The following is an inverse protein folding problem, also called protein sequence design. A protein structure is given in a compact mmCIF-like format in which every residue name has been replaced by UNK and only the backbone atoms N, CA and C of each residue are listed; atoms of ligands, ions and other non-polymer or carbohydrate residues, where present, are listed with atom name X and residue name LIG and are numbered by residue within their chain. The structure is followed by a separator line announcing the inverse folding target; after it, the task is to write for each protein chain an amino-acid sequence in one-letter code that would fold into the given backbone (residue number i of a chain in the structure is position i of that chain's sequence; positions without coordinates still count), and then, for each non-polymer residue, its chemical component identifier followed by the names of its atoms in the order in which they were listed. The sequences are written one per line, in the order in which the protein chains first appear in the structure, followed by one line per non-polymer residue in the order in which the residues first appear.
data_IF_871181457851
#
_entry.id   IF_871181457851
#
_cell.length_a   1.000
_cell.length_b   1.000
_cell.length_c   1.000
_cell.angle_alpha   90.00
_cell.angle_beta   90.00
_cell.angle_gamma   90.00
#
_symmetry.space_group_name_H-M   'P 1'
#
loop_
_entity.id
_entity.type
_entity.pdbx_description
1 polymer ?
#
# COMPACT_ATOMS: atom_id res chain seq x y z
N UNK A 1 -40.93 -63.34 51.88
CA UNK A 1 -40.72 -61.84 52.07
C UNK A 1 -39.97 -61.22 50.82
N UNK A 2 -40.48 -60.60 50.26
CA UNK A 2 -39.97 -59.73 48.91
C UNK A 2 -38.74 -58.94 49.19
N UNK A 3 -37.33 -58.77 48.92
CA UNK A 3 -37.00 -57.20 48.60
C UNK A 3 -35.78 -57.84 47.38
N UNK A 4 -36.24 -56.67 46.25
CA UNK A 4 -35.69 -56.46 44.82
C UNK A 4 -34.35 -55.30 45.73
N UNK A 5 -33.09 -55.20 44.50
CA UNK A 5 -32.82 -54.67 44.32
C UNK A 5 -31.68 -54.63 43.01
N UNK A 6 -32.15 -54.04 41.94
CA UNK A 6 -30.87 -53.00 41.14
C UNK A 6 -29.82 -54.10 40.80
N UNK A 7 -30.07 -54.17 39.51
CA UNK A 7 -28.34 -54.29 38.30
C UNK A 7 -27.55 -52.84 38.44
N UNK A 8 -26.20 -52.70 38.52
CA UNK A 8 -25.57 -51.43 38.41
C UNK A 8 -24.34 -52.24 37.35
N UNK A 9 -24.76 -51.71 36.29
CA UNK A 9 -23.29 -51.60 34.96
C UNK A 9 -23.13 -50.28 35.21
N UNK A 10 -21.58 -50.35 35.78
CA UNK A 10 -20.68 -49.22 35.94
C UNK A 10 -20.52 -49.05 34.29
N UNK A 11 -21.14 -48.53 33.77
CA UNK A 11 -20.33 -47.85 32.24
C UNK A 11 -19.21 -46.51 32.27
N UNK A 12 -18.45 -46.88 32.88
CA UNK A 12 -17.08 -45.76 32.51
C UNK A 12 -16.86 -45.17 31.92
N UNK A 13 -17.95 -43.79 31.31
CA UNK A 13 -17.14 -42.83 30.32
C UNK A 13 -17.00 -42.04 30.96
N UNK A 14 -15.15 -42.31 30.44
CA UNK A 14 -14.40 -41.41 30.17
C UNK A 14 -14.73 -40.10 29.26
N UNK A 15 -14.92 -39.28 29.86
CA UNK A 15 -15.48 -37.86 28.63
C UNK A 15 -13.52 -37.40 29.01
N UNK A 16 -12.90 -37.47 28.13
CA UNK A 16 -11.81 -36.81 27.97
C UNK A 16 -12.69 -35.00 27.21
N UNK A 17 -12.61 -34.61 28.17
CA UNK A 17 -12.70 -32.99 28.07
C UNK A 17 -11.22 -32.63 27.65
N UNK A 18 -11.23 -33.11 26.79
CA UNK A 18 -9.82 -31.95 25.81
C UNK A 18 -10.24 -30.64 26.10
N UNK A 19 -9.71 -30.16 26.34
CA UNK A 19 -9.74 -28.49 26.84
C UNK A 19 -9.17 -28.23 25.57
N UNK A 20 -9.53 -27.52 24.73
CA UNK A 20 -8.92 -27.00 23.51
C UNK A 20 -7.03 -26.75 24.32
N UNK A 21 -6.53 -27.19 23.69
CA UNK A 21 -5.36 -26.40 23.76
C UNK A 21 -5.36 -24.81 23.27
N UNK A 22 -5.64 -23.73 24.22
CA UNK A 22 -5.38 -22.49 23.35
C UNK A 22 -3.80 -22.25 22.72
N UNK A 23 -4.55 -22.25 21.45
CA UNK A 23 -3.24 -21.90 20.43
C UNK A 23 -2.39 -20.89 20.59
N UNK A 24 -0.83 -21.22 21.31
CA UNK A 24 -0.70 -20.25 21.94
C UNK A 24 0.15 -19.03 20.82
N UNK A 25 -0.37 -17.97 21.08
CA UNK A 25 -0.65 -17.03 20.12
C UNK A 25 0.33 -16.17 19.86
N UNK A 26 1.98 -15.93 19.10
CA UNK A 26 3.10 -15.56 19.39
C UNK A 26 2.86 -14.56 17.67
N UNK A 27 3.22 -12.97 18.47
CA UNK A 27 3.58 -11.97 17.49
C UNK A 27 5.06 -11.31 18.17
N UNK A 28 5.79 -11.71 17.59
CA UNK A 28 7.07 -10.86 17.66
C UNK A 28 8.03 -9.95 16.44
N UNK A 29 7.92 -8.45 16.88
CA UNK A 29 8.36 -7.23 15.72
C UNK A 29 9.95 -6.87 16.53
N UNK A 30 10.58 -7.59 15.60
CA UNK A 30 12.26 -6.83 16.10
C UNK A 30 12.75 -7.30 17.43
N UNK A 31 12.02 -8.53 17.93
CA UNK A 31 12.38 -9.04 19.17
C UNK A 31 11.25 -8.21 20.10
N UNK A 32 10.52 -7.45 19.93
CA UNK A 32 9.57 -7.10 20.99
C UNK A 32 8.02 -7.62 21.34
N UNK A 33 7.89 -9.05 21.85
CA UNK A 33 6.62 -9.73 22.21
C UNK A 33 5.44 -9.29 21.92
N UNK A 34 4.42 -9.32 21.22
CA UNK A 34 2.98 -8.85 21.54
C UNK A 34 2.62 -9.85 23.46
N UNK A 35 1.75 -9.11 23.93
CA UNK A 35 0.76 -9.74 25.27
C UNK A 35 -0.05 -11.23 24.07
N UNK A 36 0.37 -12.44 25.34
CA UNK A 36 -0.59 -13.56 24.54
C UNK A 36 -1.82 -13.43 23.94
N UNK A 37 -2.44 -12.49 24.67
CA UNK A 37 -3.95 -12.03 23.98
C UNK A 37 -4.14 -11.05 23.94
N UNK A 38 -4.38 -11.32 22.63
CA UNK A 38 -4.57 -9.82 21.42
C UNK A 38 -5.93 -9.52 21.43
N UNK A 39 -6.70 -8.04 21.97
CA UNK A 39 -7.77 -8.06 21.37
C UNK A 39 -8.11 -8.04 20.43
N UNK A 40 -7.98 -7.83 19.31
CA UNK A 40 -7.71 -8.30 18.02
C UNK A 40 -6.56 -9.01 16.81
N UNK A 41 -7.54 -10.16 16.71
CA UNK A 41 -6.88 -10.77 15.83
C UNK A 41 -7.66 -11.08 14.50
N UNK A 42 -7.48 -10.16 13.13
CA UNK A 42 -8.79 -10.63 12.54
C UNK A 42 -7.68 -10.21 10.88
N UNK A 43 -8.24 -11.21 10.51
CA UNK A 43 -8.12 -11.79 8.85
C UNK A 43 -8.92 -11.06 7.81
N UNK A 44 -8.92 -10.69 6.50
CA UNK A 44 -9.44 -9.89 5.67
C UNK A 44 -8.59 -10.61 4.28
N UNK A 45 -9.41 -10.90 3.30
CA UNK A 45 -9.63 -10.95 2.16
C UNK A 45 -10.22 -9.97 0.92
N UNK A 46 -9.74 -9.13 0.59
CA UNK A 46 -11.14 -8.56 -0.54
C UNK A 46 -10.01 -8.11 -1.91
N UNK A 47 -10.83 -9.25 -2.66
CA UNK A 47 -9.98 -9.31 -4.22
C UNK A 47 -8.67 -10.26 -4.41
N UNK A 48 -7.58 -9.02 -4.36
CA UNK A 48 -6.46 -9.82 -4.33
C UNK A 48 -5.59 -9.40 -3.33
N UNK A 49 -6.07 -9.12 -2.01
CA UNK A 49 -5.08 -8.31 -1.22
C UNK A 49 -5.97 -9.16 0.06
N UNK A 50 -4.68 -10.05 1.03
CA UNK A 50 -4.85 -9.81 2.52
C UNK A 50 -4.83 -9.21 3.22
N UNK A 51 -5.48 -8.46 4.53
CA UNK A 51 -4.93 -7.41 5.49
C UNK A 51 -5.23 -8.29 6.48
N UNK A 52 -4.41 -7.98 7.26
CA UNK A 52 -4.21 -8.36 8.80
C UNK A 52 -4.14 -7.74 9.80
N UNK A 53 -5.09 -7.44 11.01
CA UNK A 53 -5.22 -6.57 11.97
C UNK A 53 -4.74 -7.31 13.42
N UNK A 54 -3.80 -6.82 14.11
CA UNK A 54 -3.50 -7.51 15.35
C UNK A 54 -3.21 -6.13 16.33
N UNK A 55 -4.27 -6.10 17.55
CA UNK A 55 -3.52 -5.48 18.41
C UNK A 55 -3.73 -6.02 19.84
N UNK A 56 -2.85 -5.57 20.85
CA UNK A 56 -3.21 -6.05 21.94
C UNK A 56 -4.34 -5.19 22.83
N UNK A 57 -4.80 -4.52 22.23
CA UNK A 57 -5.89 -3.16 22.72
C UNK A 57 -7.00 -2.82 21.32
N UNK A 58 -7.87 -3.24 21.81
CA UNK A 58 -9.02 -2.61 20.76
C UNK A 58 -9.24 -1.21 20.84
N UNK A 59 -8.49 -0.35 20.78
CA UNK A 59 -8.81 0.95 20.67
C UNK A 59 -10.58 1.44 19.44
N UNK A 60 -10.75 0.83 18.76
CA UNK A 60 -12.01 1.01 18.61
C UNK A 60 -13.17 0.79 19.13
N UNK A 61 -13.13 0.15 20.61
CA UNK A 61 -14.13 -0.40 21.16
C UNK A 61 -14.67 1.07 21.82
N UNK A 62 -15.94 1.28 21.37
CA UNK A 62 -16.86 2.43 22.22
C UNK A 62 -16.51 2.86 23.69
N UNK A 63 -16.08 1.93 24.56
CA UNK A 63 -15.54 1.99 25.74
C UNK A 63 -13.92 2.87 26.22
N UNK A 64 -13.49 3.22 24.70
CA UNK A 64 -12.05 3.25 24.83
C UNK A 64 -12.40 4.94 24.14
N UNK A 65 -13.13 5.43 23.76
CA UNK A 65 -13.47 6.41 23.34
C UNK A 65 -14.32 7.68 23.41
N UNK A 66 -14.34 7.50 25.19
CA UNK A 66 -15.12 8.31 25.39
C UNK A 66 -13.76 9.36 25.99
N UNK A 67 -12.72 9.23 26.54
CA UNK A 67 -11.76 9.47 27.13
C UNK A 67 -10.32 10.18 26.64
N UNK A 68 -10.96 10.79 24.84
CA UNK A 68 -9.84 11.06 24.26
C UNK A 68 -8.13 10.20 24.07
N UNK A 69 -8.49 8.59 24.76
CA UNK A 69 -7.55 8.38 24.99
C UNK A 69 -6.07 8.58 26.12
N UNK A 70 -6.53 9.49 26.76
CA UNK A 70 -5.17 10.03 27.94
C UNK A 70 -5.39 8.79 28.69
N UNK A 71 -6.01 8.01 28.77
CA UNK A 71 -5.43 6.93 30.29
C UNK A 71 -5.76 5.17 29.56
N UNK A 72 -5.77 5.12 27.86
CA UNK A 72 -5.44 4.03 27.57
C UNK A 72 -4.41 3.71 27.87
N UNK A 73 -4.62 2.20 28.19
CA UNK A 73 -3.09 1.23 28.44
C UNK A 73 -2.56 1.38 27.07
N UNK A 74 -1.02 1.54 27.31
CA UNK A 74 -0.13 1.32 26.11
C UNK A 74 0.40 -0.17 25.69
N UNK A 75 0.21 -0.45 24.31
CA UNK A 75 -0.20 -1.53 23.25
C UNK A 75 0.67 -1.24 22.63
N UNK A 76 0.58 -2.55 22.05
CA UNK A 76 1.39 -2.94 20.46
C UNK A 76 0.11 -3.08 19.27
N UNK A 77 0.31 -2.51 18.52
CA UNK A 77 -0.56 -2.63 17.07
C UNK A 77 0.25 -3.40 16.01
N UNK A 78 -0.35 -4.40 14.67
CA UNK A 78 0.25 -4.46 13.62
C UNK A 78 -0.98 -4.59 12.46
N UNK A 79 -0.74 -3.69 11.66
CA UNK A 79 -1.68 -3.66 10.58
C UNK A 79 -0.62 -3.80 8.90
N UNK A 80 -0.85 -5.22 8.58
CA UNK A 80 -0.40 -5.99 7.33
C UNK A 80 -1.26 -5.57 6.01
N UNK A 81 -0.10 -5.61 5.54
CA UNK A 81 -1.49 -5.09 3.90
C UNK A 81 -0.48 -6.30 2.82
N UNK A 82 -1.18 -7.34 2.18
CA UNK A 82 -0.37 -7.54 1.23
C UNK A 82 -1.60 -7.94 -0.14
N UNK A 83 -0.36 -7.49 -1.20
CA UNK A 83 -1.27 -7.12 -2.26
C UNK A 83 -0.58 -8.03 -3.46
N UNK A 84 -1.37 -9.15 -4.39
CA UNK A 84 -0.78 -10.22 -5.11
C UNK A 84 -1.47 -9.16 -6.66
N UNK A 85 -0.63 -9.55 -7.55
CA UNK A 85 -0.37 -9.01 -8.68
C UNK A 85 -0.98 -9.91 -9.71
N UNK A 86 -1.16 -11.25 -9.16
CA UNK A 86 -2.19 -12.12 -10.15
C UNK A 86 -3.19 -13.02 -9.13
N UNK A 87 -3.28 -12.64 -8.30
CA UNK A 87 -4.53 -12.73 -7.19
C UNK A 87 -3.44 -14.65 -6.44
N UNK A 88 -3.84 -14.81 -5.43
CA UNK A 88 -3.47 -16.39 -4.71
C UNK A 88 -4.54 -17.13 -4.59
N UNK A 89 -3.92 -17.79 -4.29
CA UNK A 89 -4.63 -19.69 -3.56
C UNK A 89 -5.08 -19.38 -2.06
N UNK A 90 -6.19 -19.72 -2.15
CA UNK A 90 -6.67 -19.93 -0.39
C UNK A 90 -7.61 -21.15 -0.38
N UNK A 91 -7.19 -21.80 1.11
CA UNK A 91 -6.50 -21.15 1.57
C UNK A 91 -5.00 -21.62 1.49
N UNK A 92 -3.88 -20.98 1.56
CA UNK A 92 -2.71 -21.00 1.50
C UNK A 92 -2.40 -22.03 2.26
N UNK A 93 -1.90 -23.09 1.99
CA UNK A 93 -0.79 -24.57 2.96
C UNK A 93 0.48 -24.24 2.71
N UNK A 94 1.07 -24.61 3.81
CA UNK A 94 2.31 -25.10 3.75
C UNK A 94 2.99 -25.51 2.34
N UNK A 95 2.66 -26.01 1.65
CA UNK A 95 2.93 -26.59 0.26
C UNK A 95 2.66 -25.79 -0.92
N UNK A 96 1.95 -24.65 -0.55
CA UNK A 96 1.64 -23.40 -1.02
C UNK A 96 1.96 -22.07 -0.57
N UNK A 97 3.57 -22.23 -0.01
CA UNK A 97 3.61 -21.27 0.84
C UNK A 97 3.85 -19.71 -0.37
N UNK A 98 4.07 -18.33 0.22
CA UNK A 98 4.27 -17.32 -0.73
C UNK A 98 5.55 -16.88 -0.17
N UNK A 99 6.33 -16.35 -1.14
CA UNK A 99 7.24 -15.22 -1.27
C UNK A 99 7.08 -14.10 -1.78
N UNK A 100 6.95 -12.88 -0.81
CA UNK A 100 6.70 -11.72 -1.47
C UNK A 100 8.24 -10.75 -1.19
N UNK A 101 8.52 -10.16 -1.93
CA UNK A 101 9.92 -9.76 -1.88
C UNK A 101 10.31 -8.08 -2.05
N UNK A 102 8.82 -7.74 -2.48
CA UNK A 102 9.07 -5.86 -2.82
C UNK A 102 7.83 -5.56 -1.69
N UNK A 103 8.32 -4.63 -1.24
CA UNK A 103 7.78 -3.93 -0.07
C UNK A 103 6.51 -2.67 -1.28
N UNK A 104 5.61 -2.84 -0.23
CA UNK A 104 5.00 -0.92 -0.70
C UNK A 104 5.68 0.48 -0.91
N UNK A 105 6.44 0.78 0.09
CA UNK A 105 7.94 1.53 -0.05
C UNK A 105 8.66 1.16 -1.38
N UNK A 106 9.04 0.48 -1.48
CA UNK A 106 9.94 -0.72 -2.53
C UNK A 106 9.38 -0.06 -4.12
N UNK A 107 8.30 -0.46 -4.02
CA UNK A 107 7.20 -0.55 -5.18
C UNK A 107 6.62 1.16 -5.39
N UNK A 108 7.05 1.97 -4.78
CA UNK A 108 6.51 3.36 -4.64
C UNK A 108 7.98 3.85 -5.35
N UNK A 109 9.00 3.45 -4.90
CA UNK A 109 10.44 4.53 -4.67
C UNK A 109 10.68 3.84 -6.53
N UNK A 110 10.20 2.63 -6.85
CA UNK A 110 11.03 1.70 -8.36
C UNK A 110 9.98 2.66 -9.31
N UNK A 111 8.41 2.73 -9.07
CA UNK A 111 7.75 3.90 -9.94
C UNK A 111 7.71 4.80 -10.23
N UNK A 112 8.45 5.62 -8.81
CA UNK A 112 8.72 7.26 -9.38
C UNK A 112 9.90 7.28 -9.92
N UNK A 113 10.80 6.17 -9.96
CA UNK A 113 12.30 6.36 -10.58
C UNK A 113 12.13 6.00 -11.90
N UNK A 114 10.85 5.00 -12.30
CA UNK A 114 10.72 4.21 -13.73
C UNK A 114 10.37 5.54 -14.29
N UNK A 115 9.07 6.25 -14.02
CA UNK A 115 8.31 7.40 -14.48
C UNK A 115 9.03 8.86 -14.77
N UNK A 116 10.12 8.82 -13.77
CA UNK A 116 10.98 9.84 -13.79
C UNK A 116 12.04 9.86 -15.09
N UNK A 117 12.15 8.42 -15.18
CA UNK A 117 13.41 7.89 -16.35
C UNK A 117 12.32 7.66 -17.88
N UNK A 118 10.87 7.82 -17.52
CA UNK A 118 9.95 7.88 -18.87
C UNK A 118 9.85 9.12 -19.34
N UNK A 119 9.97 9.65 -18.38
CA UNK A 119 9.66 11.54 -18.76
C UNK A 119 10.97 12.53 -19.06
N UNK A 120 12.04 11.77 -18.61
CA UNK A 120 13.14 12.60 -18.92
C UNK A 120 13.31 12.00 -20.33
N UNK A 121 13.20 10.33 -20.95
CA UNK A 121 13.39 10.03 -21.86
C UNK A 121 12.73 10.61 -22.95
N UNK A 122 11.53 10.96 -22.23
CA UNK A 122 10.58 11.77 -23.28
C UNK A 122 10.82 13.09 -23.74
N UNK A 123 11.60 14.11 -22.93
CA UNK A 123 11.43 15.08 -23.42
C UNK A 123 13.10 15.21 -23.66
N UNK A 124 14.22 14.15 -23.85
CA UNK A 124 15.66 14.32 -24.67
C UNK A 124 14.98 13.60 -25.80
N UNK A 125 13.95 13.33 -26.12
CA UNK A 125 13.36 12.77 -27.42
C UNK A 125 12.53 13.57 -28.32
N UNK A 126 11.89 15.21 -27.59
CA UNK A 126 11.30 16.14 -28.45
C UNK A 126 12.63 16.84 -29.11
N UNK A 127 12.57 16.90 -30.39
CA UNK A 127 12.47 18.05 -31.13
C UNK A 127 12.29 19.07 -31.06
N UNK A 128 14.00 20.16 -29.79
CA UNK A 128 13.10 21.58 -29.88
C UNK A 128 12.84 22.38 -31.31
N UNK A 129 13.84 21.84 -32.37
CA UNK A 129 13.46 22.62 -33.57
C UNK A 129 12.29 22.43 -34.45
N UNK A 130 11.64 21.08 -34.04
CA UNK A 130 10.36 20.41 -34.31
C UNK A 130 9.43 21.74 -33.55
N UNK A 131 9.20 21.13 -32.28
CA UNK A 131 8.13 22.55 -31.37
C UNK A 131 8.56 24.05 -31.79
N UNK A 132 9.92 24.76 -32.21
CA UNK A 132 9.54 25.46 -32.33
C UNK A 132 8.85 26.33 -33.86
N UNK A 133 8.92 25.27 -34.43
CA UNK A 133 8.68 25.38 -36.04
C UNK A 133 7.19 25.07 -36.07
N UNK A 134 6.34 24.21 -34.91
CA UNK A 134 5.23 24.14 -34.66
C UNK A 134 4.70 25.71 -33.86
N UNK A 135 4.77 25.97 -33.30
CA UNK A 135 4.61 27.12 -32.53
C UNK A 135 4.62 28.50 -33.21
N UNK A 136 5.86 28.74 -34.17
CA UNK A 136 5.91 29.47 -35.35
C UNK A 136 4.49 29.61 -36.44
N UNK A 137 4.50 28.35 -36.99
CA UNK A 137 3.07 27.59 -37.47
C UNK A 137 1.96 28.03 -36.89
N UNK A 138 1.88 27.88 -35.87
CA UNK A 138 0.06 28.24 -35.05
C UNK A 138 -0.14 29.87 -35.20
N UNK A 139 1.12 30.28 -34.63
CA UNK A 139 1.22 31.94 -34.92
C UNK A 139 0.63 32.04 -36.31
N UNK A 140 1.27 32.26 -37.07
CA UNK A 140 0.82 32.25 -38.72
C UNK A 140 -0.83 31.83 -38.94
N UNK A 141 -0.80 30.74 -38.61
CA UNK A 141 -2.46 30.16 -38.64
C UNK A 141 -2.98 31.40 -37.81
N UNK A 142 -3.18 31.70 -36.41
CA UNK A 142 -3.67 32.43 -35.60
C UNK A 142 -4.02 33.94 -36.33
N UNK A 143 -3.08 34.55 -36.94
CA UNK A 143 -3.07 35.97 -37.52
C UNK A 143 -3.87 35.83 -38.92
N UNK A 144 -3.52 34.74 -39.73
CA UNK A 144 -4.25 34.38 -40.75
C UNK A 144 -5.75 34.55 -40.42
N UNK A 145 -6.24 33.48 -39.47
CA UNK A 145 -7.39 33.54 -39.03
C UNK A 145 -8.33 34.64 -38.75
N UNK A 146 -7.81 35.26 -37.90
CA UNK A 146 -8.24 36.56 -37.69
C UNK A 146 -8.20 37.72 -39.06
N UNK A 147 -7.62 37.68 -40.07
CA UNK A 147 -8.00 37.70 -41.62
C UNK A 147 -9.20 37.57 -41.77
N UNK A 148 -9.21 36.25 -42.08
CA UNK A 148 -10.48 35.20 -42.40
C UNK A 148 -11.39 36.02 -41.86
N UNK A 149 -11.19 36.04 -40.17
CA UNK A 149 -12.91 36.53 -39.52
C UNK A 149 -13.36 37.62 -39.80
N UNK A 150 -12.34 39.13 -39.87
CA UNK A 150 -12.08 40.30 -40.69
C UNK A 150 -13.05 40.31 -41.68
N UNK A 151 -12.42 39.48 -42.81
CA UNK A 151 -13.24 39.71 -44.16
C UNK A 151 -14.83 39.15 -43.88
N UNK A 152 -15.37 37.95 -43.60
CA UNK A 152 -16.07 37.28 -42.77
C UNK A 152 -17.14 38.95 -41.95
N UNK A 153 -16.70 39.06 -41.36
CA UNK A 153 -17.72 40.37 -40.94
C UNK A 153 -17.66 41.38 -41.52
N UNK A 154 -16.89 41.85 -42.40
CA UNK A 154 -17.28 42.77 -43.06
C UNK A 154 -18.13 42.63 -44.75
N UNK A 155 -18.77 41.35 -44.60
CA UNK A 155 -19.54 40.25 -45.37
C UNK A 155 -18.93 40.67 -46.88
N UNK A 156 -17.24 40.43 -46.64
CA UNK A 156 -16.47 40.37 -48.33
C UNK A 156 -16.43 38.66 -48.65
N UNK A 157 -16.68 37.81 -47.52
CA UNK A 157 -16.44 36.76 -47.97
C UNK A 157 -17.85 35.81 -47.32
N UNK A 158 -18.55 34.75 -48.03
CA UNK A 158 -19.19 34.06 -47.74
C UNK A 158 -19.17 33.27 -46.36
N UNK A 159 -19.83 32.86 -45.24
CA UNK A 159 -19.76 31.62 -44.33
C UNK A 159 -19.13 30.73 -45.08
N UNK A 160 -19.71 30.37 -46.26
CA UNK A 160 -18.95 28.95 -46.84
C UNK A 160 -17.53 29.10 -47.26
N UNK A 161 -17.28 30.47 -48.08
CA UNK A 161 -15.90 30.68 -48.10
C UNK A 161 -14.75 30.32 -46.96
N UNK A 162 -15.49 31.21 -45.88
CA UNK A 162 -14.40 31.55 -44.85
C UNK A 162 -14.22 30.18 -44.23
N UNK A 163 -14.70 29.16 -44.21
CA UNK A 163 -14.95 28.06 -43.52
C UNK A 163 -14.03 27.49 -44.20
N UNK A 164 -14.07 27.38 -45.86
CA UNK A 164 -12.86 26.18 -47.07
C UNK A 164 -11.74 27.33 -46.76
N UNK A 165 -11.19 28.43 -46.47
CA UNK A 165 -10.51 29.12 -46.04
C UNK A 165 -9.54 28.80 -44.74
N UNK A 166 -10.21 28.72 -43.67
CA UNK A 166 -10.29 28.08 -42.26
C UNK A 166 -9.49 26.94 -42.45
N UNK A 167 -10.14 25.73 -43.08
CA UNK A 167 -10.08 24.34 -43.01
C UNK A 167 -8.50 24.31 -44.24
N UNK A 168 -8.60 25.30 -45.23
CA UNK A 168 -7.08 24.88 -45.79
C UNK A 168 -6.42 25.62 -45.41
N UNK A 169 -6.21 26.63 -44.64
CA UNK A 169 -4.97 26.94 -42.92
C UNK A 169 -4.84 26.27 -41.95
N UNK A 170 -5.62 25.39 -41.53
CA UNK A 170 -5.38 24.83 -40.35
C UNK A 170 -5.46 23.18 -40.70
N UNK A 171 -5.65 22.49 -41.65
CA UNK A 171 -5.38 21.26 -42.21
C UNK A 171 -3.81 20.78 -42.47
N UNK A 172 -2.83 21.46 -42.77
CA UNK A 172 -1.66 20.91 -43.12
C UNK A 172 -1.25 21.09 -41.56
N UNK A 173 -1.23 21.52 -40.45
CA UNK A 173 -0.70 21.69 -39.58
C UNK A 173 -1.49 20.72 -38.45
N UNK A 174 -2.68 20.22 -39.04
CA UNK A 174 -2.99 18.96 -37.88
C UNK A 174 -2.58 17.80 -38.28
N UNK A 175 -2.44 17.65 -40.19
CA UNK A 175 -1.20 16.53 -40.68
C UNK A 175 0.16 16.52 -40.35
N UNK A 176 0.90 17.69 -39.64
CA UNK A 176 1.95 17.91 -39.03
C UNK A 176 2.18 17.62 -37.90
N UNK A 177 0.97 17.52 -36.81
CA UNK A 177 1.27 17.24 -35.88
C UNK A 177 1.31 15.68 -35.52
N UNK A 178 -0.17 15.18 -36.28
CA UNK A 178 -0.14 13.82 -36.37
C UNK A 178 1.12 12.71 -36.50
N UNK A 179 2.00 13.83 -37.47
CA UNK A 179 3.20 12.88 -37.78
C UNK A 179 4.00 13.32 -36.31
N UNK A 180 4.10 14.30 -36.39
CA UNK A 180 4.91 14.77 -35.23
C UNK A 180 6.04 13.62 -34.39
N UNK A 181 7.30 14.19 -34.02
CA UNK A 181 7.94 12.97 -33.68
C UNK A 181 7.65 13.03 -31.96
N UNK A 182 6.64 14.17 -31.35
CA UNK A 182 6.17 14.31 -29.94
C UNK A 182 4.80 13.18 -29.93
N UNK A 183 4.04 13.06 -30.81
CA UNK A 183 2.79 12.55 -30.86
C UNK A 183 3.48 10.89 -30.84
N UNK A 184 4.36 10.38 -30.80
CA UNK A 184 4.76 8.94 -30.99
C UNK A 184 5.89 8.49 -30.01
N UNK A 185 5.79 9.26 -28.77
CA UNK A 185 6.67 9.02 -27.54
C UNK A 185 5.37 8.03 -26.68
N UNK A 186 5.91 6.90 -27.32
CA UNK A 186 5.56 5.44 -25.73
C UNK A 186 6.23 5.92 -25.06
N UNK A 187 5.36 5.89 -23.71
CA UNK A 187 5.60 5.82 -22.10
C UNK A 187 5.30 4.56 -21.99
N UNK A 188 6.22 3.92 -21.54
CA UNK A 188 6.21 2.37 -21.19
C UNK A 188 5.70 2.57 -19.59
N UNK A 189 4.36 1.71 -19.38
CA UNK A 189 3.71 1.11 -18.38
C UNK A 189 4.61 0.64 -17.10
N UNK A 190 4.78 0.70 -15.64
CA UNK A 190 5.78 0.32 -15.02
C UNK A 190 5.29 -1.08 -14.50
N UNK A 191 5.80 -1.96 -14.66
CA UNK A 191 5.60 -3.56 -14.50
C UNK A 191 5.01 -3.53 -12.79
N UNK A 192 3.71 -4.01 -12.32
CA UNK A 192 3.25 -4.62 -10.79
C UNK A 192 3.78 -5.72 -10.40
N UNK A 193 4.04 -5.96 -9.06
CA UNK A 193 4.74 -7.05 -8.54
C UNK A 193 3.67 -7.02 -7.19
N UNK A 194 3.79 -8.23 -7.17
CA UNK A 194 2.82 -8.27 -5.51
C UNK A 194 3.69 -8.20 -4.80
N UNK A 195 3.29 -7.22 -3.37
CA UNK A 195 3.95 -6.24 -2.56
C UNK A 195 3.43 -6.61 -1.69
N UNK A 196 3.86 -6.49 0.01
CA UNK A 196 3.54 -6.21 1.28
C UNK A 196 3.70 -5.28 1.51
N UNK A 197 3.10 -4.54 3.19
CA UNK A 197 3.30 -3.13 3.99
C UNK A 197 3.09 -3.78 5.54
N UNK A 198 3.76 -3.51 6.41
CA UNK A 198 3.23 -3.39 7.53
C UNK A 198 3.33 -2.01 8.18
N UNK A 199 2.58 -1.54 9.24
CA UNK A 199 2.81 -0.81 10.07
C UNK A 199 2.95 -1.47 11.75
N UNK A 200 3.91 -1.16 12.09
CA UNK A 200 3.67 -1.84 13.80
C UNK A 200 3.78 -0.64 14.82
N UNK A 201 3.24 -0.55 15.20
CA UNK A 201 3.24 0.80 16.63
C UNK A 201 2.79 0.63 17.46
N UNK A 202 4.22 1.03 18.41
CA UNK A 202 4.52 0.64 20.12
C UNK A 202 4.20 1.88 20.27
N UNK A 203 3.36 2.09 21.11
CA UNK A 203 2.54 2.72 22.17
C UNK A 203 3.62 3.22 22.75
N UNK A 204 4.24 2.12 23.98
CA UNK A 204 4.89 2.30 24.99
C UNK A 204 6.21 3.72 24.41
N UNK A 205 7.01 3.53 23.62
CA UNK A 205 7.68 3.86 23.21
C UNK A 205 7.27 5.18 22.13
N UNK A 206 6.41 4.88 21.75
CA UNK A 206 5.61 6.17 20.59
C UNK A 206 6.25 5.65 19.43
N UNK A 207 6.33 4.85 18.22
CA UNK A 207 7.25 4.60 17.55
C UNK A 207 6.62 3.65 16.73
N UNK A 208 6.84 4.32 15.29
CA UNK A 208 5.84 3.45 14.25
C UNK A 208 6.86 2.22 13.42
N UNK A 209 6.70 1.49 13.22
CA UNK A 209 8.34 0.77 12.25
C UNK A 209 7.28 0.37 10.49
N UNK A 210 7.94 0.27 9.94
CA UNK A 210 7.00 0.05 8.46
C UNK A 210 8.39 -1.09 7.37
N UNK A 211 8.32 -1.42 6.96
CA UNK A 211 8.97 -2.43 5.97
C UNK A 211 9.74 -1.64 4.95
N UNK A 212 11.30 -1.36 4.77
CA UNK A 212 11.47 -1.19 3.68
C UNK A 212 11.79 -2.17 2.25
N UNK A 213 12.90 -2.70 2.53
CA UNK A 213 13.24 -4.50 1.46
C UNK A 213 13.45 -5.64 2.33
N UNK A 214 13.25 -6.65 1.96
CA UNK A 214 13.40 -7.62 2.14
C UNK A 214 12.26 -8.84 1.49
N UNK A 215 11.74 -9.90 2.47
CA UNK A 215 10.88 -10.23 2.13
C UNK A 215 10.06 -10.83 3.04
N UNK A 216 8.42 -10.88 2.83
CA UNK A 216 7.54 -11.06 3.31
C UNK A 216 7.20 -12.88 3.04
N UNK A 217 7.23 -14.21 4.11
CA UNK A 217 7.09 -15.42 3.70
C UNK A 217 5.44 -15.94 4.66
N UNK A 218 4.40 -16.20 3.36
CA UNK A 218 2.99 -16.56 3.98
C UNK A 218 3.47 -17.71 4.16
N UNK A 219 3.64 -19.04 5.24
CA UNK A 219 3.52 -20.60 5.44
C UNK A 219 2.43 -20.67 5.19
N UNK A 220 1.39 -20.28 6.03
CA UNK A 220 -0.38 -20.60 6.12
C UNK A 220 -0.95 -19.49 6.19
N UNK A 221 -2.24 -19.21 5.82
CA UNK A 221 -3.32 -18.88 5.68
C UNK A 221 -4.44 -19.19 5.40
N UNK A 222 -5.40 -19.54 6.54
CA UNK A 222 -6.87 -20.36 6.26
C UNK A 222 -8.02 -19.04 6.98
N UNK A 223 -8.96 -19.63 7.28
CA UNK A 223 -9.84 -18.78 8.14
C UNK A 223 -9.52 -18.86 9.72
N UNK A 224 -8.59 -19.86 9.71
CA UNK A 224 -8.75 -20.33 11.72
C UNK A 224 -7.04 -19.79 12.20
N UNK A 225 -6.17 -19.77 10.96
CA UNK A 225 -4.91 -19.18 11.18
C UNK A 225 -3.94 -18.52 10.50
N UNK A 226 -2.99 -18.23 10.59
CA UNK A 226 -1.83 -17.17 9.74
C UNK A 226 -0.63 -17.39 10.33
N UNK A 227 -0.11 -17.97 9.44
CA UNK A 227 1.51 -18.00 9.90
C UNK A 227 2.54 -17.49 8.56
N UNK A 228 3.28 -16.20 9.23
CA UNK A 228 4.00 -15.71 8.33
C UNK A 228 5.38 -14.98 9.31
N UNK A 229 6.37 -14.54 8.41
CA UNK A 229 7.73 -14.62 9.19
C UNK A 229 7.89 -13.08 7.78
N UNK A 230 8.37 -12.27 8.33
CA UNK A 230 9.20 -11.05 7.58
C UNK A 230 10.55 -11.14 8.12
N UNK A 231 11.68 -10.79 7.16
CA UNK A 231 13.11 -10.40 7.18
C UNK A 231 13.58 -9.43 6.13
N UNK A 232 14.15 -8.30 6.95
CA UNK A 232 14.74 -7.30 5.82
C UNK A 232 14.84 -6.20 6.92
N UNK A 233 15.26 -4.93 5.86
CA UNK A 233 15.44 -3.58 6.68
C UNK A 233 14.02 -2.77 6.94
N UNK A 234 13.95 -2.51 8.01
CA UNK A 234 13.02 -1.55 8.02
C UNK A 234 13.67 -0.17 8.64
N UNK A 235 12.39 1.00 8.85
CA UNK A 235 12.54 1.93 9.01
C UNK A 235 11.74 2.29 10.28
N UNK A 236 12.37 2.73 11.66
CA UNK A 236 11.89 3.36 12.54
C UNK A 236 11.71 4.80 12.65
N UNK A 237 10.34 5.22 12.96
CA UNK A 237 10.03 6.94 13.17
C UNK A 237 9.34 6.87 14.92
N UNK A 238 9.27 8.30 14.99
CA UNK A 238 8.18 8.65 15.81
C UNK A 238 7.20 8.33 15.59
N UNK A 239 5.94 8.25 15.91
CA UNK A 239 4.80 8.91 16.15
C UNK A 239 4.82 10.66 16.47
N UNK A 240 3.83 11.24 15.84
CA UNK A 240 4.02 12.71 15.89
C UNK A 240 3.77 13.50 17.17
N UNK A 241 3.02 12.26 18.62
CA UNK A 241 2.68 12.78 19.65
C UNK A 241 3.86 12.47 20.48
N UNK A 242 5.03 12.01 19.98
CA UNK A 242 6.22 11.77 20.62
C UNK A 242 7.41 13.16 20.61
N UNK A 243 7.43 13.51 19.13
CA UNK A 243 8.17 14.58 18.63
C UNK A 243 8.23 15.74 18.89
N UNK A 244 6.19 15.75 19.39
CA UNK A 244 5.66 17.01 19.98
C UNK A 244 5.86 17.48 21.59
N UNK A 245 6.41 16.19 22.32
CA UNK A 245 6.80 16.36 23.94
C UNK A 245 7.75 17.11 24.24
N UNK A 246 8.81 17.62 22.98
CA UNK A 246 10.19 18.44 23.45
C UNK A 246 10.79 18.62 22.29
N UNK A 247 11.55 19.60 22.39
CA UNK A 247 12.50 20.12 21.06
C UNK A 247 13.81 19.00 21.44
N UNK A 248 14.03 18.25 22.55
CA UNK A 248 14.74 17.22 22.19
C UNK A 248 14.51 15.55 22.37
N UNK A 249 12.82 15.64 22.50
CA UNK A 249 12.72 14.19 21.15
C UNK A 249 12.48 14.56 20.00
N UNK A 250 11.99 16.05 19.72
CA UNK A 250 11.91 16.08 17.58
C UNK A 250 13.21 16.02 17.43
N UNK A 251 14.15 16.33 18.23
CA UNK A 251 15.70 15.93 17.62
C UNK A 251 16.03 14.49 17.49
N UNK A 252 15.43 13.67 18.56
CA UNK A 252 16.04 12.63 18.53
C UNK A 252 15.22 11.69 17.03
N UNK A 253 13.82 12.28 17.51
CA UNK A 253 13.24 11.41 16.14
C UNK A 253 13.56 11.48 14.69
N UNK A 254 14.43 12.86 14.27
CA UNK A 254 14.93 13.39 13.16
C UNK A 254 16.57 12.93 13.47
N UNK A 255 17.02 12.43 14.19
CA UNK A 255 18.61 12.18 14.23
C UNK A 255 19.10 11.06 13.20
N UNK A 256 18.58 10.42 12.34
CA UNK A 256 18.78 9.62 11.28
C UNK A 256 19.05 9.92 9.88
N UNK A 257 19.54 10.58 9.44
CA UNK A 257 19.35 10.67 7.46
C UNK A 257 18.92 9.69 7.19
N UNK A 258 17.96 9.27 6.56
CA UNK A 258 17.92 8.06 5.74
C UNK A 258 18.59 7.90 4.97
N UNK A 259 19.21 6.12 4.76
CA UNK A 259 19.77 5.97 3.86
C UNK A 259 18.78 5.37 2.81
N UNK A 260 17.43 5.41 3.20
CA UNK A 260 16.31 4.29 2.02
C UNK A 260 15.22 5.28 1.73
N UNK A 261 15.20 6.84 2.33
CA UNK A 261 14.21 7.51 2.16
C UNK A 261 15.12 8.89 2.10
N UNK A 262 15.01 9.48 0.37
CA UNK A 262 15.96 10.92 0.66
C UNK A 262 15.33 11.57 0.67
N UNK A 263 16.13 12.42 1.63
CA UNK A 263 16.13 13.79 2.36
C UNK A 263 14.65 13.67 3.56
N UNK A 264 14.46 12.70 3.89
CA UNK A 264 14.17 11.94 5.03
C UNK A 264 14.61 11.97 6.23
N UNK A 265 14.56 12.22 7.59
CA UNK A 265 15.21 11.85 8.97
C UNK A 265 14.31 11.34 9.21
N UNK A 266 14.64 10.02 10.24
CA UNK A 266 14.08 9.38 11.15
C UNK A 266 15.01 9.36 12.25
N UNK A 267 14.00 8.19 13.20
CA UNK A 267 14.30 7.46 14.20
C UNK A 267 15.97 6.37 14.06
N UNK A 268 15.23 5.43 13.61
CA UNK A 268 16.78 4.30 12.99
C UNK A 268 15.94 4.08 11.69
N UNK A 269 16.44 3.30 11.52
CA UNK A 269 17.19 2.06 10.50
C UNK A 269 17.66 0.68 10.93
N UNK A 270 16.92 -0.16 10.17
CA UNK A 270 17.77 -1.75 11.27
C UNK A 270 17.58 -2.40 10.14
N UNK A 271 18.14 -3.92 10.35
CA UNK A 271 17.69 -5.28 10.17
C UNK A 271 17.01 -5.78 11.16
N UNK A 272 15.87 -6.28 10.69
CA UNK A 272 15.05 -6.98 11.94
C UNK A 272 13.91 -7.96 11.38
N UNK A 273 12.96 -8.56 11.89
CA UNK A 273 12.18 -9.42 11.49
C UNK A 273 10.57 -8.97 12.07
N UNK A 274 9.75 -9.82 11.61
CA UNK A 274 8.26 -10.10 12.38
C UNK A 274 8.09 -11.25 12.26
N UNK A 275 7.81 -12.31 13.01
CA UNK A 275 7.04 -13.44 13.04
C UNK A 275 5.51 -13.43 13.40
N UNK A 276 4.82 -13.98 13.14
CA UNK A 276 3.25 -14.13 13.30
C UNK A 276 3.20 -15.81 13.02
N UNK A 277 2.45 -16.42 14.39
CA UNK A 277 1.68 -17.23 14.48
C UNK A 277 0.59 -17.48 15.46
N UNK A 278 -0.81 -16.73 14.71
CA UNK A 278 -1.94 -16.54 15.53
C UNK A 278 -2.97 -17.62 15.05
N UNK A 279 -3.91 -17.49 16.08
CA UNK A 279 -5.26 -18.24 15.58
C UNK A 279 -5.89 -16.64 15.36
N UNK A 280 -6.87 -16.64 14.19
CA UNK A 280 -7.83 -15.56 13.27
C UNK A 280 -8.84 -15.82 14.50
N UNK A 281 -9.30 -14.13 15.30
CA UNK A 281 -10.41 -14.29 16.01
C UNK A 281 -11.44 -13.93 15.49
N UNK A 282 -11.10 -13.28 13.94
CA UNK A 282 -12.56 -12.42 12.97
C UNK A 282 -11.97 -12.96 11.60
N UNK A 283 -12.50 -13.16 10.46
CA UNK A 283 -12.43 -13.71 9.14
C UNK A 283 -13.72 -12.43 8.65
N UNK A 284 -12.81 -11.61 7.13
CA UNK A 284 -13.85 -11.57 6.62
C UNK A 284 -13.67 -12.03 4.88
N UNK A 285 -14.25 -12.52 4.17
CA UNK A 285 -13.98 -12.87 2.82
C UNK A 285 -15.33 -12.03 1.79
N UNK A 286 -14.27 -10.94 0.98
CA UNK A 286 -15.08 -10.09 0.36
C UNK A 286 -14.59 -10.10 -1.24
N UNK A 287 -14.51 -11.63 -1.50
CA UNK A 287 -13.61 -11.75 -3.07
C UNK A 287 -15.47 -11.99 -3.74
#
# INVERSE_FOLDING_TARGET
MKQFILKNTFFLVLFFVSKPIDAQQTVIVNGEPFKSDLEIAEAQISGETIMIRLYEIDKFNPKHEMDNCTECSDGKSLDMDIEFNRGFKFPIEETDSVFIKVSHLQQGLNMHKHDSEQVQNAQNSINKSEVDAMQNKAEVIKEKGKEITKLLQEGKITPQEAEKQLLTLTQPFSEDLDNSSVSNIEVKDYKESSVYGFSFYNNETLTETKPFSGYLYIKEFNKERFIAEYRGEMIEQCVEKRAAQSIEEEKKCKSVSSQYLPDTKVLSEQSGGVYIDISIKAFFDNR
#
